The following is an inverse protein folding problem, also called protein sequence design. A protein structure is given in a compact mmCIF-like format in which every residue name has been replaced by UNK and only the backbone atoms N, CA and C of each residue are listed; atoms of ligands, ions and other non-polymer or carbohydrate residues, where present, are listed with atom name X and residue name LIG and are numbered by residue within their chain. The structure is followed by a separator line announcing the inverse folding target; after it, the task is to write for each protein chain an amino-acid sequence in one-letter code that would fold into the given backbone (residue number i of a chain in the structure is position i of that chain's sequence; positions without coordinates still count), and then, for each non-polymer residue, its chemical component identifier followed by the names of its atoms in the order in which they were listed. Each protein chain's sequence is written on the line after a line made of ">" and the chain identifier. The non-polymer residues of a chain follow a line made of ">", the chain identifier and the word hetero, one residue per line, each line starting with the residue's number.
data_IF_422766409100
#
_entry.id   IF_422766409100
#
_cell.length_a   1.000
_cell.length_b   1.000
_cell.length_c   1.000
_cell.angle_alpha   90.00
_cell.angle_beta   90.00
_cell.angle_gamma   90.00
#
_symmetry.space_group_name_H-M   'P 1'
#
loop_
_entity.id
_entity.type
_entity.pdbx_description
1 polymer ?
#
# COMPACT_ATOMS: atom_id res chain seq x y z
N UNK A 1 -43.39 -0.22 10.85
CA UNK A 1 -42.98 0.51 10.14
C UNK A 1 -41.64 0.29 9.62
N UNK A 2 -41.27 -0.58 8.70
CA UNK A 2 -40.27 -1.13 8.15
C UNK A 2 -39.31 0.00 8.16
N UNK A 3 -38.05 0.62 9.14
CA UNK A 3 -37.10 1.31 8.78
C UNK A 3 -36.82 0.31 7.53
N UNK A 4 -36.94 0.83 6.29
CA UNK A 4 -35.95 0.20 5.38
C UNK A 4 -34.30 0.98 5.55
N UNK A 5 -33.52 -0.01 6.16
CA UNK A 5 -31.81 0.70 6.07
C UNK A 5 -31.46 1.04 4.59
N UNK A 6 -31.46 2.04 4.07
CA UNK A 6 -30.93 2.70 3.05
C UNK A 6 -29.16 2.33 3.18
N UNK A 7 -28.91 1.12 2.50
CA UNK A 7 -27.39 0.79 2.66
C UNK A 7 -26.77 2.21 1.25
N UNK A 8 -26.16 2.42 2.60
CA UNK A 8 -25.00 3.61 1.74
C UNK A 8 -24.43 2.94 0.91
N UNK A 9 -24.29 2.77 -0.36
CA UNK A 9 -23.40 2.11 -0.90
C UNK A 9 -22.12 3.28 -1.02
N UNK A 10 -20.79 2.43 -0.58
CA UNK A 10 -19.88 2.63 -0.92
C UNK A 10 -18.57 2.88 -2.37
N UNK A 11 -18.54 4.29 -1.70
CA UNK A 11 -17.84 5.18 -3.32
C UNK A 11 -16.51 4.03 -3.51
N UNK A 12 -15.58 3.68 -2.25
CA UNK A 12 -14.27 2.86 -1.96
C UNK A 12 -14.63 0.95 -3.37
N UNK A 13 -15.59 1.20 -2.63
CA UNK A 13 -15.82 -0.54 -2.82
C UNK A 13 -16.13 -0.20 -4.80
N UNK A 14 -17.12 0.44 -4.90
CA UNK A 14 -17.37 0.34 -6.44
C UNK A 14 -16.26 0.88 -6.84
N UNK A 15 -15.39 1.64 -6.35
CA UNK A 15 -13.85 2.00 -7.37
C UNK A 15 -12.96 0.98 -7.11
N UNK A 16 -13.03 -0.02 -5.94
CA UNK A 16 -12.17 -1.36 -6.13
C UNK A 16 -12.52 -2.43 -7.15
N UNK A 17 -13.41 -1.95 -7.68
CA UNK A 17 -13.91 -2.94 -9.08
C UNK A 17 -14.19 -2.73 -10.31
N UNK A 18 -13.79 -1.02 -10.14
CA UNK A 18 -14.03 -0.54 -11.47
C UNK A 18 -12.43 -0.37 -12.86
N UNK A 19 -13.00 -1.15 -13.75
CA UNK A 19 -12.15 -1.02 -14.64
C UNK A 19 -11.34 0.24 -15.61
N UNK A 20 -12.01 1.42 -15.77
CA UNK A 20 -11.60 2.62 -15.78
C UNK A 20 -10.98 3.17 -15.03
N UNK A 21 -9.79 2.94 -13.92
CA UNK A 21 -9.64 3.30 -13.51
C UNK A 21 -8.40 4.39 -13.80
N UNK A 22 -8.81 5.51 -13.07
CA UNK A 22 -7.76 7.33 -12.43
C UNK A 22 -7.43 7.61 -11.60
N UNK A 23 -6.58 8.31 -11.43
CA UNK A 23 -6.39 8.69 -10.22
C UNK A 23 -7.55 9.24 -9.48
N UNK A 24 -7.35 8.80 -8.06
CA UNK A 24 -8.40 9.20 -7.11
C UNK A 24 -8.78 10.72 -6.89
N UNK A 25 -10.03 11.00 -7.31
CA UNK A 25 -10.65 12.03 -7.09
C UNK A 25 -10.90 12.89 -5.68
N UNK A 26 -10.78 11.91 -4.46
CA UNK A 26 -10.79 12.36 -3.04
C UNK A 26 -9.32 12.61 -2.79
N UNK A 27 -9.48 13.56 -1.61
CA UNK A 27 -8.24 14.48 -0.76
C UNK A 27 -7.80 13.70 -0.04
N UNK A 28 -7.10 14.49 1.49
CA UNK A 28 -6.75 14.48 2.51
C UNK A 28 -8.48 14.67 3.61
N UNK A 29 -8.85 13.38 3.28
CA UNK A 29 -9.44 13.05 3.98
C UNK A 29 -10.08 13.17 5.69
N UNK A 30 -8.62 12.56 6.19
CA UNK A 30 -8.59 12.69 7.38
C UNK A 30 -7.39 12.55 7.73
N UNK A 31 -6.68 13.08 9.23
CA UNK A 31 -5.30 13.05 9.99
C UNK A 31 -4.49 11.74 9.68
N UNK A 32 -4.87 10.49 9.31
CA UNK A 32 -4.86 9.18 9.58
C UNK A 32 -5.89 8.23 9.17
N UNK A 33 -6.36 6.70 9.07
CA UNK A 33 -6.78 5.80 8.93
C UNK A 33 -7.15 5.43 10.52
N UNK A 34 -8.80 5.37 10.92
CA UNK A 34 -9.08 5.14 12.17
C UNK A 34 -9.77 4.13 12.16
N UNK A 35 -8.97 3.05 12.38
CA UNK A 35 -9.82 1.88 12.45
C UNK A 35 -10.73 1.45 14.00
N UNK A 36 -11.48 0.66 13.64
CA UNK A 36 -12.88 0.22 13.96
C UNK A 36 -12.05 -0.40 15.61
N UNK A 37 -12.69 -0.27 16.59
CA UNK A 37 -11.82 -1.15 17.65
C UNK A 37 -11.55 -2.58 17.97
N UNK A 38 -12.18 -3.56 17.21
CA UNK A 38 -11.97 -4.70 16.73
C UNK A 38 -10.42 -5.31 16.19
N UNK A 39 -10.11 -4.16 15.19
CA UNK A 39 -9.12 -4.17 15.09
C UNK A 39 -7.62 -4.17 15.78
N UNK A 40 -7.68 -3.06 17.23
CA UNK A 40 -6.82 -3.24 18.32
C UNK A 40 -5.71 -4.54 18.35
N UNK A 41 -4.56 -4.40 18.65
CA UNK A 41 -3.60 -5.20 18.66
C UNK A 41 -2.98 -5.82 17.64
N UNK A 42 -2.36 -7.15 17.50
CA UNK A 42 -1.22 -7.77 16.77
C UNK A 42 -2.42 -9.01 15.94
N UNK A 43 -1.82 -8.77 14.74
CA UNK A 43 -2.75 -9.67 13.37
C UNK A 43 -1.64 -10.75 12.71
N UNK A 44 -1.34 -12.04 12.75
CA UNK A 44 -1.03 -12.53 11.82
C UNK A 44 -1.64 -12.03 10.23
N UNK A 45 -0.70 -12.05 9.43
CA UNK A 45 -1.34 -11.93 8.04
C UNK A 45 -1.15 -12.51 6.90
N UNK A 46 -2.04 -13.00 6.38
CA UNK A 46 -1.56 -13.97 4.89
C UNK A 46 -2.03 -13.30 3.71
N UNK A 47 -1.15 -12.70 3.09
CA UNK A 47 -1.88 -12.01 1.78
C UNK A 47 -1.23 -12.52 0.69
N UNK A 48 -2.28 -13.21 -0.45
CA UNK A 48 -2.31 -13.81 -1.69
C UNK A 48 -2.82 -13.27 -3.10
N UNK A 49 -1.53 -12.62 -3.70
CA UNK A 49 -1.88 -12.27 -4.77
C UNK A 49 -2.92 -12.86 -5.94
N UNK A 50 -3.64 -12.88 -6.16
CA UNK A 50 -5.44 -13.34 -6.85
C UNK A 50 -5.21 -13.25 -8.28
N UNK A 51 -4.73 -11.58 -8.59
CA UNK A 51 -5.09 -11.38 -10.13
C UNK A 51 -4.16 -10.43 -10.48
N UNK A 52 -3.59 -9.92 -11.49
CA UNK A 52 -2.43 -8.89 -11.87
C UNK A 52 -2.69 -8.43 -13.20
N UNK A 53 -3.13 -7.08 -13.79
CA UNK A 53 -3.18 -6.56 -14.51
C UNK A 53 -2.42 -5.60 -15.03
N UNK A 54 -2.32 -5.19 -16.41
CA UNK A 54 -1.59 -3.99 -17.05
C UNK A 54 -2.43 -3.41 -18.18
N UNK A 55 -3.30 -2.66 -17.39
CA UNK A 55 -4.19 -1.88 -17.97
C UNK A 55 -3.49 -0.85 -19.26
N UNK A 56 -2.74 -0.59 -19.21
CA UNK A 56 -2.03 0.93 -20.19
C UNK A 56 -0.85 -0.56 -21.35
N UNK A 57 -1.50 -1.73 -20.93
CA UNK A 57 -0.49 -2.73 -21.71
C UNK A 57 1.06 -3.40 -20.94
N UNK A 58 1.67 -4.39 -21.39
CA UNK A 58 2.85 -4.48 -21.07
C UNK A 58 4.19 -3.64 -21.32
N UNK A 59 4.30 -2.60 -22.30
CA UNK A 59 5.22 -1.98 -22.82
C UNK A 59 5.02 -0.90 -21.19
N UNK A 60 4.03 -1.09 -20.42
CA UNK A 60 4.42 0.26 -19.49
C UNK A 60 4.23 -0.41 -18.37
N UNK A 61 3.87 -1.46 -17.82
CA UNK A 61 4.34 -2.38 -16.94
C UNK A 61 6.04 -2.44 -15.80
N UNK A 62 6.27 -2.25 -14.67
CA UNK A 62 7.69 -2.72 -14.16
C UNK A 62 8.04 -3.71 -14.84
N UNK A 63 9.70 -3.68 -15.63
CA UNK A 63 10.49 -4.70 -16.53
C UNK A 63 9.39 -5.24 -17.63
N UNK A 64 8.31 -4.31 -18.07
CA UNK A 64 7.77 -4.91 -19.44
C UNK A 64 6.84 -6.21 -19.45
N UNK A 65 6.77 -6.70 -20.98
CA UNK A 65 6.01 -8.21 -20.54
C UNK A 65 6.77 -9.45 -19.84
N UNK A 66 8.19 -8.93 -20.05
CA UNK A 66 8.85 -10.41 -18.61
C UNK A 66 8.52 -10.18 -17.54
N UNK A 67 8.59 -8.70 -17.10
CA UNK A 67 8.12 -8.24 -15.46
C UNK A 67 6.80 -8.81 -15.22
N UNK A 68 5.94 -8.79 -16.24
CA UNK A 68 4.26 -9.32 -16.15
C UNK A 68 4.22 -10.75 -15.63
N UNK A 69 4.96 -11.28 -16.67
CA UNK A 69 5.29 -12.79 -16.81
C UNK A 69 5.78 -13.47 -15.26
N UNK A 70 6.74 -12.42 -14.92
CA UNK A 70 7.51 -13.10 -14.07
C UNK A 70 6.83 -12.77 -12.64
N UNK A 71 5.89 -11.40 -12.77
CA UNK A 71 4.87 -11.68 -10.93
C UNK A 71 3.77 -12.36 -11.51
N UNK A 72 3.19 -12.47 -12.29
CA UNK A 72 2.23 -13.82 -12.74
C UNK A 72 2.66 -14.96 -12.17
N UNK A 73 3.96 -15.28 -12.41
CA UNK A 73 4.35 -16.82 -12.22
C UNK A 73 4.80 -16.50 -10.89
N UNK A 74 5.83 -16.19 -10.38
CA UNK A 74 5.89 -15.68 -8.82
C UNK A 74 5.18 -15.47 -7.90
N UNK A 75 4.02 -14.84 -7.94
CA UNK A 75 3.11 -13.90 -7.29
C UNK A 75 1.63 -15.18 -7.07
N UNK A 76 0.89 -15.31 -8.35
CA UNK A 76 0.22 -16.57 -8.41
C UNK A 76 0.34 -17.92 -8.66
N UNK A 77 0.80 -18.35 -9.33
CA UNK A 77 1.24 -19.68 -10.06
C UNK A 77 2.24 -20.23 -8.90
N UNK A 78 3.02 -19.74 -8.48
CA UNK A 78 4.43 -20.38 -7.73
C UNK A 78 3.62 -19.89 -6.17
N UNK A 79 2.58 -19.43 -5.99
CA UNK A 79 1.86 -18.98 -4.69
C UNK A 79 3.28 -18.30 -3.75
N UNK A 80 3.63 -17.31 -3.65
CA UNK A 80 4.63 -17.06 -3.55
C UNK A 80 4.03 -16.01 -2.24
N UNK A 81 3.15 -15.98 -1.22
CA UNK A 81 2.33 -15.73 -0.33
C UNK A 81 3.01 -14.72 0.54
N UNK A 82 2.82 -13.21 1.08
CA UNK A 82 3.21 -13.09 2.09
C UNK A 82 2.66 -13.22 3.35
N UNK A 83 3.38 -13.47 4.34
CA UNK A 83 3.15 -13.57 6.13
C UNK A 83 4.02 -13.02 6.83
N UNK A 84 2.92 -11.81 7.38
CA UNK A 84 3.65 -10.95 8.31
C UNK A 84 3.29 -10.55 9.33
N UNK A 85 3.36 -9.71 10.44
CA UNK A 85 2.69 -9.57 11.33
C UNK A 85 2.04 -8.15 11.07
N UNK A 86 0.40 -7.64 11.73
CA UNK A 86 0.20 -6.51 11.54
C UNK A 86 0.27 -6.12 12.87
N UNK A 87 -0.03 -4.88 13.29
CA UNK A 87 -0.23 -4.19 14.73
C UNK A 87 -0.94 -2.79 14.21
N UNK A 88 -2.08 -2.78 14.99
CA UNK A 88 -3.07 -1.62 15.20
C UNK A 88 -2.96 -1.36 17.04
N UNK A 89 -2.63 -0.43 17.27
CA UNK A 89 -2.68 0.72 18.10
C UNK A 89 -3.22 1.50 18.81
N UNK A 90 -3.63 2.43 19.94
CA UNK A 90 -5.01 3.16 20.35
C UNK A 90 -4.63 4.11 19.66
N UNK A 91 -5.54 5.31 19.40
CA UNK A 91 -5.22 6.35 18.92
C UNK A 91 -5.03 7.42 19.90
N UNK A 92 -3.35 8.33 20.33
CA UNK A 92 -3.20 9.01 20.98
C UNK A 92 -4.04 10.07 21.13
N UNK A 93 -4.34 10.88 21.99
CA UNK A 93 -4.73 12.03 22.36
C UNK A 93 -6.46 12.41 22.41
N UNK A 94 -7.32 11.76 21.79
CA UNK A 94 -8.97 11.65 21.47
C UNK A 94 -9.81 11.22 22.25
N UNK A 95 -9.45 10.52 23.33
CA UNK A 95 -10.50 10.06 24.47
C UNK A 95 -11.39 9.18 24.05
N UNK A 96 -11.48 8.99 22.35
CA UNK A 96 -12.47 7.90 21.87
C UNK A 96 -12.16 6.65 22.18
N UNK A 97 -12.61 6.34 23.45
CA UNK A 97 -12.66 4.53 23.23
C UNK A 97 -12.99 3.79 21.90
N UNK A 98 -12.40 3.09 21.33
CA UNK A 98 -12.06 2.27 20.39
C UNK A 98 -11.92 2.65 19.24
N UNK A 99 -11.02 3.76 18.47
CA UNK A 99 -10.15 3.98 17.45
C UNK A 99 -8.98 3.68 17.44
N UNK A 100 -8.45 3.00 16.46
CA UNK A 100 -6.97 2.29 16.43
C UNK A 100 -6.49 3.04 15.37
N UNK A 101 -5.14 2.86 15.34
CA UNK A 101 -4.29 3.62 13.55
C UNK A 101 -3.59 2.61 13.45
N UNK A 102 -3.29 2.05 12.08
CA UNK A 102 -1.93 1.09 11.83
C UNK A 102 -0.41 1.71 12.62
N UNK A 103 0.19 1.03 13.27
CA UNK A 103 1.61 1.06 13.59
C UNK A 103 2.41 1.29 12.06
N UNK A 104 2.88 1.90 11.75
CA UNK A 104 3.13 2.48 10.31
C UNK A 104 4.54 1.61 10.42
N UNK A 105 5.93 2.25 11.31
CA UNK A 105 6.68 1.87 11.48
C UNK A 105 7.06 -0.04 11.50
N UNK A 106 6.29 -0.69 12.80
CA UNK A 106 6.48 -1.75 12.71
C UNK A 106 5.63 -2.72 11.69
N UNK A 107 4.71 -2.27 11.13
CA UNK A 107 3.92 -2.59 9.93
C UNK A 107 4.60 -3.12 9.13
N UNK A 108 5.75 -1.62 8.55
CA UNK A 108 6.27 -1.50 7.12
C UNK A 108 7.80 -2.25 7.52
N UNK A 109 8.12 -2.74 8.55
CA UNK A 109 8.95 -3.58 9.05
C UNK A 109 8.91 -4.55 8.45
N UNK A 110 7.42 -5.18 9.11
CA UNK A 110 7.17 -6.72 8.97
C UNK A 110 6.83 -7.03 7.46
N UNK A 111 6.21 -6.10 6.83
CA UNK A 111 5.88 -6.73 5.03
C UNK A 111 7.27 -6.61 4.46
N UNK A 112 8.51 -5.80 4.49
CA UNK A 112 9.46 -5.36 4.16
C UNK A 112 10.43 -6.97 4.14
N UNK A 113 10.25 -7.22 5.77
CA UNK A 113 11.13 -8.77 5.98
C UNK A 113 10.44 -9.70 5.21
N UNK A 114 9.08 -9.99 5.52
CA UNK A 114 8.41 -11.19 4.36
C UNK A 114 8.49 -11.03 3.15
N UNK A 115 8.64 -9.43 2.53
CA UNK A 115 8.66 -9.29 1.26
C UNK A 115 10.32 -9.86 0.36
N UNK A 116 11.48 -9.54 1.55
CA UNK A 116 12.93 -9.45 1.03
C UNK A 116 14.21 -10.29 2.15
N UNK A 117 13.34 -10.29 3.28
CA UNK A 117 13.92 -11.18 4.06
C UNK A 117 14.32 -10.81 5.21
N UNK A 118 14.67 -11.46 6.39
CA UNK A 118 14.51 -10.73 7.76
C UNK A 118 15.77 -9.29 7.97
N UNK A 119 16.93 -9.23 6.95
CA UNK A 119 17.79 -8.18 7.21
C UNK A 119 17.90 -7.04 6.19
N UNK A 120 16.40 -7.16 5.38
CA UNK A 120 16.27 -6.37 4.75
C UNK A 120 15.89 -4.88 5.31
N UNK A 121 15.68 -4.73 6.31
CA UNK A 121 15.00 -3.34 6.58
C UNK A 121 16.49 -3.15 8.10
N UNK A 122 17.28 -1.84 7.75
CA UNK A 122 18.26 -1.30 8.45
C UNK A 122 17.72 -0.70 9.36
N UNK A 123 16.59 0.47 8.99
CA UNK A 123 16.09 1.20 9.77
C UNK A 123 15.18 2.53 9.53
N UNK A 124 14.03 3.11 10.00
CA UNK A 124 12.95 3.91 10.08
C UNK A 124 13.10 5.01 10.39
N UNK A 125 13.63 6.00 9.70
CA UNK A 125 14.29 7.28 10.35
C UNK A 125 12.74 8.01 10.24
N UNK A 126 11.75 7.91 9.36
CA UNK A 126 10.94 8.65 9.56
C UNK A 126 9.18 7.88 9.56
N UNK A 127 8.47 7.83 10.82
CA UNK A 127 7.14 7.44 10.72
C UNK A 127 6.15 8.08 11.21
N UNK A 128 5.50 8.95 10.59
CA UNK A 128 4.11 9.74 10.99
C UNK A 128 3.16 9.31 10.05
N UNK A 129 2.22 9.70 9.94
CA UNK A 129 0.87 9.16 9.77
C UNK A 129 0.51 9.70 8.07
N UNK A 130 1.56 10.72 7.56
CA UNK A 130 2.03 11.02 6.38
C UNK A 130 2.93 11.07 6.29
N UNK A 131 4.30 10.82 6.30
CA UNK A 131 5.39 9.96 5.92
C UNK A 131 5.77 9.40 7.09
N UNK A 132 6.45 8.53 6.45
CA UNK A 132 7.13 7.12 6.82
C UNK A 132 8.49 6.65 5.30
N UNK A 133 9.57 6.43 6.11
CA UNK A 133 10.73 6.13 5.15
C UNK A 133 11.51 4.52 5.69
N UNK A 134 11.78 4.27 5.21
CA UNK A 134 12.78 2.63 5.54
C UNK A 134 13.85 2.64 4.36
N UNK A 135 15.30 2.39 5.27
CA UNK A 135 16.53 2.44 5.00
C UNK A 135 16.55 0.92 4.76
N UNK A 136 16.56 0.25 3.38
CA UNK A 136 16.66 -0.91 2.91
C UNK A 136 17.81 -1.60 2.66
N UNK A 137 18.25 -3.16 2.57
CA UNK A 137 19.66 -3.03 2.08
C UNK A 137 18.87 -4.30 1.48
N UNK A 138 19.19 -4.52 -0.31
CA UNK A 138 18.88 -5.07 -1.15
C UNK A 138 19.46 -6.19 -0.96
N UNK A 139 19.35 -7.42 -1.49
CA UNK A 139 19.89 -8.71 -1.50
C UNK A 139 21.32 -8.50 -2.15
N UNK A 140 22.05 -8.96 -1.32
CA UNK A 140 23.67 -8.69 -2.06
C UNK A 140 24.70 -7.95 -1.46
N UNK A 141 23.70 -7.20 -0.04
CA UNK A 141 24.98 -6.72 0.75
C UNK A 141 24.41 -5.13 1.20
N UNK A 142 25.24 -4.83 2.32
CA UNK A 142 24.34 -3.50 2.95
C UNK A 142 25.41 -2.42 1.68
N UNK A 143 26.32 -2.76 1.12
CA UNK A 143 26.84 -1.79 0.41
C UNK A 143 26.20 -0.34 -0.46
N UNK A 144 25.00 -1.35 -1.01
CA UNK A 144 23.90 -0.31 -1.77
C UNK A 144 22.51 -0.48 -0.85
N UNK A 145 22.41 0.56 -0.12
CA UNK A 145 21.29 0.79 1.10
C UNK A 145 20.38 1.50 -0.24
N UNK A 146 19.50 1.17 0.22
CA UNK A 146 18.25 2.77 -0.48
C UNK A 146 17.34 3.00 0.51
N UNK A 147 16.90 3.75 0.27
CA UNK A 147 15.89 4.70 1.21
C UNK A 147 14.46 4.47 0.24
N UNK A 148 13.66 4.11 0.71
CA UNK A 148 12.12 4.09 0.30
C UNK A 148 11.13 5.21 1.12
N UNK A 149 10.87 6.10 0.12
CA UNK A 149 10.27 7.49 0.96
C UNK A 149 8.58 7.30 0.80
N UNK A 150 7.85 7.02 1.45
CA UNK A 150 6.42 7.20 1.73
C UNK A 150 5.72 8.38 2.13
N UNK A 151 4.93 8.80 1.04
CA UNK A 151 4.21 10.49 1.03
C UNK A 151 2.59 10.12 0.98
N UNK A 152 1.88 9.82 1.81
CA UNK A 152 0.39 10.71 2.02
C UNK A 152 -0.15 11.56 0.95
N UNK A 153 -0.98 11.31 -0.10
CA UNK A 153 -1.43 12.33 -1.26
C UNK A 153 -2.81 12.75 -0.99
N UNK A 154 -3.48 11.66 -0.28
CA UNK A 154 -4.83 11.17 -0.23
C UNK A 154 -5.09 10.13 0.45
N UNK A 155 -6.74 10.10 1.40
CA UNK A 155 -7.04 9.37 2.18
C UNK A 155 -8.16 9.28 2.31
N UNK A 156 -9.29 7.95 2.32
CA UNK A 156 -10.05 7.91 2.50
C UNK A 156 -10.75 6.76 3.22
N UNK A 157 -11.83 6.26 4.43
CA UNK A 157 -12.39 5.85 4.73
C UNK A 157 -14.18 5.51 4.97
N UNK A 158 -14.73 4.66 5.07
CA UNK A 158 -15.74 4.50 5.02
C UNK A 158 -16.31 3.20 6.52
N UNK A 159 -17.25 3.61 6.81
CA UNK A 159 -17.77 2.15 7.76
C UNK A 159 -19.07 2.25 7.17
N UNK A 160 -19.04 0.59 6.35
CA UNK A 160 -20.26 0.74 5.99
C UNK A 160 -21.18 -0.60 6.64
N UNK A 161 -20.85 -0.73 7.45
CA UNK A 161 -21.31 -1.54 9.00
C UNK A 161 -20.53 -1.86 9.34
N UNK A 162 -21.12 -2.12 10.97
CA UNK A 162 -20.33 -3.00 12.14
C UNK A 162 -19.47 -3.96 11.85
N UNK A 163 -19.46 -4.90 10.54
CA UNK A 163 -18.65 -5.85 10.27
C UNK A 163 -17.70 -5.44 9.44
N UNK A 164 -17.81 -4.13 8.65
CA UNK A 164 -17.53 -3.84 7.24
C UNK A 164 -16.72 -2.75 7.04
N UNK A 165 -15.62 -2.48 7.60
CA UNK A 165 -15.08 -1.56 7.16
C UNK A 165 -14.18 -1.07 5.64
N UNK A 166 -14.35 -0.23 5.08
CA UNK A 166 -12.50 0.28 3.45
C UNK A 166 -12.70 1.49 3.91
N UNK A 167 -11.30 1.41 3.44
CA UNK A 167 -10.28 2.38 3.29
C UNK A 167 -9.06 2.51 2.47
N UNK A 168 -8.86 3.46 1.67
CA UNK A 168 -8.05 3.69 0.93
C UNK A 168 -6.75 4.88 1.48
N UNK A 169 -5.74 4.37 1.07
CA UNK A 169 -4.53 5.40 0.90
C UNK A 169 -4.40 5.45 -0.67
N UNK A 170 -3.62 7.10 -1.01
CA UNK A 170 -3.57 6.95 -2.04
C UNK A 170 -1.66 7.65 -1.54
N UNK A 171 -0.58 7.09 -1.92
CA UNK A 171 0.62 7.34 -1.56
C UNK A 171 1.60 7.51 -2.59
N UNK A 172 2.70 8.59 -2.75
CA UNK A 172 3.70 8.50 -3.60
C UNK A 172 4.62 7.95 -3.11
N UNK A 173 5.32 6.98 -3.63
CA UNK A 173 6.56 5.93 -3.45
C UNK A 173 7.87 7.07 -4.18
N UNK A 174 8.43 6.93 -3.27
CA UNK A 174 9.96 7.57 -3.64
C UNK A 174 11.01 6.56 -3.25
N UNK A 175 11.79 5.60 -4.39
CA UNK A 175 13.31 4.93 -3.95
C UNK A 175 13.90 5.62 -4.69
N UNK A 176 15.09 5.85 -3.29
CA UNK A 176 16.40 6.68 -4.00
C UNK A 176 17.69 5.74 -3.55
N UNK A 177 18.99 6.37 -3.78
CA UNK A 177 20.30 5.52 -3.30
C UNK A 177 20.01 6.21 -1.80
N UNK A 178 20.31 5.46 -0.91
CA UNK A 178 20.59 6.01 0.59
C UNK A 178 22.16 6.90 0.32
N UNK A 179 21.93 8.10 0.91
CA UNK A 179 23.21 9.06 1.15
C UNK A 179 23.91 8.36 2.41
N UNK A 180 25.02 8.36 2.72
CA UNK A 180 25.60 7.97 3.00
C UNK A 180 25.54 9.53 3.85
N UNK A 181 25.85 10.07 5.19
CA UNK A 181 26.27 11.00 5.63
C UNK A 181 27.30 12.14 5.22
N UNK A 182 26.94 12.89 4.32
CA UNK A 182 27.99 13.40 3.56
C UNK A 182 27.13 14.96 2.81
N UNK A 183 26.93 15.93 3.89
CA UNK A 183 26.38 17.05 3.76
C UNK A 183 26.86 18.09 2.57
N UNK A 184 28.41 17.12 1.95
CA UNK A 184 28.39 18.22 0.48
C UNK A 184 27.93 17.29 -0.39
N UNK A 185 27.27 16.37 -0.37
CA UNK A 185 27.03 14.99 -1.50
C UNK A 185 26.09 15.72 -2.12
N UNK A 186 26.49 16.09 -3.50
CA UNK A 186 25.15 16.11 -4.67
C UNK A 186 24.09 15.62 -4.64
N UNK A 187 22.41 15.99 -5.03
CA UNK A 187 21.94 15.42 -4.81
C UNK A 187 21.71 14.49 -5.59
N UNK A 188 21.38 13.00 -5.41
CA UNK A 188 21.51 11.54 -6.44
C UNK A 188 19.78 11.76 -6.51
N UNK A 189 19.47 11.62 -8.19
CA UNK A 189 18.03 11.74 -8.55
C UNK A 189 17.53 10.54 -8.13
N UNK A 190 15.59 10.45 -8.08
CA UNK A 190 15.69 8.98 -7.80
C UNK A 190 15.40 8.00 -8.71
N UNK A 191 15.85 6.96 -8.04
CA UNK A 191 15.76 5.21 -8.87
C UNK A 191 13.95 5.17 -9.96
N UNK A 192 13.21 5.32 -8.90
CA UNK A 192 11.60 5.54 -9.23
C UNK A 192 11.13 6.37 -8.40
N UNK A 193 10.07 7.09 -8.61
CA UNK A 193 9.03 7.57 -8.26
C UNK A 193 7.92 7.15 -8.81
N UNK A 194 6.47 6.66 -8.26
CA UNK A 194 5.21 6.52 -8.59
C UNK A 194 4.29 6.36 -7.67
N UNK A 195 3.16 6.73 -7.92
CA UNK A 195 1.97 6.94 -7.07
C UNK A 195 0.85 5.48 -6.91
N UNK A 196 0.72 4.89 -5.66
CA UNK A 196 -0.23 3.86 -5.38
C UNK A 196 -0.95 4.43 -4.84
N UNK A 197 -2.17 3.88 -5.37
CA UNK A 197 -3.71 3.64 -4.79
C UNK A 197 -3.87 2.37 -3.83
N UNK A 198 -4.03 2.32 -2.90
CA UNK A 198 -4.08 0.94 -2.08
C UNK A 198 -5.57 1.10 -1.79
N UNK A 199 -6.93 0.23 -1.88
CA UNK A 199 -8.37 0.29 -1.48
C UNK A 199 -8.02 -0.89 -0.89
N UNK A 200 -8.52 -1.19 0.54
CA UNK A 200 -8.83 -2.34 1.26
C UNK A 200 -10.41 -2.39 1.88
N UNK A 201 -10.77 -3.44 1.76
CA UNK A 201 -12.23 -3.97 2.23
C UNK A 201 -12.27 -5.03 3.04
N UNK A 202 -12.75 -4.27 4.56
CA UNK A 202 -12.38 -5.51 5.47
C UNK A 202 -13.98 -6.22 5.67
N UNK A 203 -13.91 -6.91 5.98
CA UNK A 203 -14.97 -7.95 6.80
C UNK A 203 -14.75 -8.43 7.98
N UNK A 204 -15.41 -8.17 9.17
CA UNK A 204 -14.84 -9.51 10.28
C UNK A 204 -15.68 -10.57 10.13
N UNK A 205 -15.12 -11.75 10.28
CA UNK A 205 -15.75 -12.94 10.31
C UNK A 205 -15.99 -13.41 11.50
N UNK A 206 -15.34 -13.23 12.90
CA UNK A 206 -15.30 -13.60 14.12
C UNK A 206 -14.52 -13.13 14.54
N UNK A 207 -14.19 -13.16 16.27
CA UNK A 207 -13.48 -12.16 17.09
C UNK A 207 -12.03 -12.16 16.85
N UNK A 208 -11.83 -13.30 16.39
CA UNK A 208 -9.99 -13.66 16.00
C UNK A 208 -10.16 -13.66 14.69
N UNK A 209 -10.79 -13.23 13.27
CA UNK A 209 -10.51 -13.47 11.82
C UNK A 209 -10.82 -11.76 11.51
N UNK A 210 -10.51 -11.79 10.30
CA UNK A 210 -11.00 -10.28 9.33
C UNK A 210 -10.01 -11.13 8.42
N UNK A 211 -11.54 -11.05 7.28
CA UNK A 211 -10.64 -10.79 5.80
C UNK A 211 -10.82 -9.76 4.93
N UNK A 212 -9.90 -9.59 4.31
CA UNK A 212 -9.51 -8.42 3.66
C UNK A 212 -9.27 -8.42 1.95
N UNK A 213 -10.23 -7.89 1.21
CA UNK A 213 -9.71 -7.60 -0.13
C UNK A 213 -9.04 -6.56 -0.61
N UNK A 214 -8.24 -6.92 -0.72
CA UNK A 214 -7.56 -5.52 -1.37
C UNK A 214 -7.29 -5.16 -2.88
N UNK A 215 -6.98 -4.00 -3.13
CA UNK A 215 -6.89 -3.49 -4.55
C UNK A 215 -5.36 -2.58 -4.69
N UNK A 216 -4.55 -3.22 -5.21
CA UNK A 216 -3.32 -1.58 -5.62
C UNK A 216 -3.54 -1.29 -6.90
N UNK A 217 -3.11 0.14 -7.43
CA UNK A 217 -3.14 0.47 -8.90
C UNK A 217 -2.14 1.22 -9.17
N UNK A 218 -1.20 1.04 -9.05
CA UNK A 218 0.26 1.99 -9.69
C UNK A 218 0.07 2.70 -10.50
N UNK A 219 -0.19 4.14 -10.31
CA UNK A 219 0.27 5.34 -11.47
C UNK A 219 1.80 5.92 -11.96
N UNK A 220 2.33 6.21 -13.07
CA UNK A 220 3.26 7.14 -13.53
C UNK A 220 3.10 8.26 -12.88
N UNK A 221 4.41 9.39 -12.25
CA UNK A 221 4.43 10.04 -12.36
C UNK A 221 5.34 10.93 -13.17
N UNK A 222 4.98 11.80 -13.90
CA UNK A 222 5.85 13.02 -14.77
C UNK A 222 6.69 13.13 -14.47
N UNK A 223 8.25 13.17 -14.73
CA UNK A 223 9.44 13.63 -14.57
C UNK A 223 9.82 14.81 -15.83
N UNK A 224 10.18 15.86 -15.02
CA UNK A 224 11.17 16.95 -15.42
C UNK A 224 12.16 17.30 -16.11
N UNK A 225 12.87 15.62 -15.74
CA UNK A 225 14.39 15.52 -16.01
C UNK A 225 14.42 14.41 -16.73
N UNK A 226 13.84 13.46 -16.90
CA UNK A 226 13.84 12.11 -18.11
C UNK A 226 12.85 12.24 -18.66
N UNK A 227 13.39 12.41 -19.92
CA UNK A 227 11.88 12.61 -21.05
C UNK A 227 11.47 11.24 -21.30
N UNK A 228 12.00 9.61 -21.12
CA UNK A 228 11.31 8.53 -21.32
C UNK A 228 10.16 8.13 -20.42
N UNK A 229 10.73 8.76 -18.78
CA UNK A 229 9.65 8.78 -17.86
C UNK A 229 8.68 9.29 -18.41
N UNK A 230 8.86 10.86 -18.30
CA UNK A 230 7.82 11.54 -19.03
C UNK A 230 6.99 11.01 -20.12
N UNK A 231 7.14 10.65 -21.75
CA UNK A 231 6.54 9.82 -22.34
C UNK A 231 5.80 8.79 -21.83
N UNK A 232 6.72 7.93 -21.18
CA UNK A 232 5.84 6.68 -20.45
C UNK A 232 4.48 7.46 -19.68
N UNK A 233 4.52 8.27 -19.16
CA UNK A 233 3.32 9.22 -18.15
C UNK A 233 2.14 10.01 -19.28
N UNK A 234 2.55 9.75 -20.17
CA UNK A 234 1.89 10.53 -20.98
C UNK A 234 1.19 9.22 -21.71
N UNK A 235 1.61 8.40 -22.37
CA UNK A 235 1.28 6.93 -22.84
C UNK A 235 -0.08 6.54 -22.03
N UNK A 236 0.13 6.38 -20.50
CA UNK A 236 -0.79 5.91 -19.22
C UNK A 236 -1.89 6.99 -19.89
N UNK A 237 -1.71 7.35 -20.09
CA UNK A 237 -2.76 8.76 -20.42
C UNK A 237 -3.84 9.02 -18.66
N UNK A 238 -3.11 9.00 -17.50
CA UNK A 238 -3.77 9.26 -16.02
C UNK A 238 -4.56 7.52 -15.66
N UNK A 239 -4.00 6.78 -16.34
CA UNK A 239 -4.60 5.59 -16.06
C UNK A 239 -3.27 4.39 -15.33
N UNK A 240 -3.53 3.72 -14.14
CA UNK A 240 -2.64 2.82 -13.65
C UNK A 240 -2.05 1.75 -14.54
N UNK A 241 -0.30 1.58 -14.41
CA UNK A 241 -0.11 0.59 -15.17
C UNK A 241 0.15 -0.49 -14.77
N UNK A 242 0.30 -0.57 -13.30
CA UNK A 242 -0.20 -1.98 -12.95
C UNK A 242 -0.96 -1.95 -11.75
N UNK A 243 -1.68 -3.26 -12.20
CA UNK A 243 -3.50 -3.34 -10.44
C UNK A 243 -3.29 -4.84 -10.42
N UNK A 244 -3.14 -4.90 -9.12
CA UNK A 244 -2.84 -6.55 -8.66
C UNK A 244 -4.03 -6.17 -7.19
N UNK A 245 -4.91 -7.65 -7.56
CA UNK A 245 -5.62 -7.78 -6.18
C UNK A 245 -5.10 -9.11 -5.34
N UNK A 246 -5.39 -8.71 -3.58
CA UNK A 246 -5.25 -9.56 -2.78
C UNK A 246 -6.17 -10.06 -1.87
N UNK A 247 -6.33 -11.57 -1.23
CA UNK A 247 -7.05 -11.65 -0.43
C UNK A 247 -5.74 -12.03 0.61
N UNK A 248 -6.40 -11.36 2.14
CA UNK A 248 -5.59 -11.30 2.99
C UNK A 248 -6.30 -11.45 4.02
N UNK A 249 -6.11 -12.54 5.05
CA UNK A 249 -6.72 -13.02 5.85
C UNK A 249 -5.61 -12.76 7.26
N UNK A 250 -6.84 -12.20 7.96
CA UNK A 250 -5.87 -11.47 9.33
C UNK A 250 -6.48 -12.42 10.04
N UNK A 251 -5.59 -13.22 11.32
CA UNK A 251 -6.20 -13.94 12.41
C UNK A 251 -5.10 -13.74 13.35
N UNK A 252 -6.01 -13.21 14.60
CA UNK A 252 -5.26 -12.63 16.01
C UNK A 252 -4.00 -13.31 16.64
N UNK A 253 -3.26 -12.35 16.46
CA UNK A 253 -1.93 -12.87 17.07
C UNK A 253 -1.93 -13.55 19.08
N UNK A 254 -1.76 -14.45 18.77
CA UNK A 254 -1.76 -14.57 20.51
C UNK A 254 -0.23 -14.12 21.39
#
# INVERSE_FOLDING_TARGET
>A
MDVSSVQTQSILEERSVENALSVPSYGMEASDIFYPSYFGGSWNALSKTVDISAPCGFQLFTGGETGFNNAVQNEIKDGNDLKYRARFIPQAGDGGEGTYIADREYNAKEIAKSAMGDYSVIDTPIATPNRYSCLLAPPGGTNNLICVDILAIARKAETVSPEKFVCSEFVRQIVSPAQKNNPNAQPVPPLSVKEIETISIYNVIGKDEIQCKQRTATFLVPSQTDRIAFQKWQMSNGKPVDVRYYDVTYTRAS
#
